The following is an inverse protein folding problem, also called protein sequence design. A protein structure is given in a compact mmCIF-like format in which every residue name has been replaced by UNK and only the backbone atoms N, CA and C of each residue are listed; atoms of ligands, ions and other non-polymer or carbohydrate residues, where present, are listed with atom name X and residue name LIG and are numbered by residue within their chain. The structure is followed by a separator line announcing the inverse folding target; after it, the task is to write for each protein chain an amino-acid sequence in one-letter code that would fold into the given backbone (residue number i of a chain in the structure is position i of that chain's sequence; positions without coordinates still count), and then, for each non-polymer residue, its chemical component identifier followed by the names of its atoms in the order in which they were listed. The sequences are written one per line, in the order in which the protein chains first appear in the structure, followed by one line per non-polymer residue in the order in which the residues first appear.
data_IF_941954663033
#
_entry.id   IF_941954663033
#
_cell.length_a   1.000
_cell.length_b   1.000
_cell.length_c   1.000
_cell.angle_alpha   90.00
_cell.angle_beta   90.00
_cell.angle_gamma   90.00
#
_symmetry.space_group_name_H-M   'P 1'
#
loop_
_entity.id
_entity.type
_entity.pdbx_description
1 polymer ?
#
# COMPACT_ATOMS: atom_id res chain seq x y z
N UNK A 1 7.87 25.55 20.08
CA UNK A 1 8.28 24.28 20.09
C UNK A 1 8.75 23.33 18.60
N UNK A 2 9.55 22.91 18.24
CA UNK A 2 10.33 22.19 16.92
C UNK A 2 9.39 21.33 16.47
N UNK A 3 9.45 20.59 14.90
CA UNK A 3 8.50 19.47 14.75
C UNK A 3 9.98 19.10 13.96
N UNK A 4 9.73 17.50 14.43
CA UNK A 4 11.02 16.84 13.78
C UNK A 4 11.18 16.53 12.18
N UNK A 5 11.82 16.72 11.58
CA UNK A 5 11.72 16.15 10.08
C UNK A 5 12.57 14.51 9.94
N UNK A 6 11.57 13.83 9.80
CA UNK A 6 12.27 12.29 9.61
C UNK A 6 12.22 12.32 8.14
N UNK A 7 13.35 11.53 7.66
CA UNK A 7 13.25 11.03 6.47
C UNK A 7 12.53 9.85 5.89
N UNK A 8 11.98 10.20 4.98
CA UNK A 8 10.93 8.54 4.21
C UNK A 8 11.76 8.67 3.03
N UNK A 9 11.71 7.29 2.85
CA UNK A 9 12.34 6.73 1.75
C UNK A 9 11.23 6.77 0.32
N UNK A 10 12.01 6.88 -0.83
CA UNK A 10 10.72 7.09 -2.00
C UNK A 10 9.94 5.84 -2.19
N UNK A 11 8.85 5.44 -2.04
CA UNK A 11 8.37 4.36 -2.78
C UNK A 11 8.11 4.25 -4.35
N UNK A 12 8.68 3.35 -4.78
CA UNK A 12 8.68 3.71 -6.16
C UNK A 12 7.43 2.59 -7.11
N UNK A 13 6.76 2.02 -6.30
CA UNK A 13 5.77 1.03 -7.02
C UNK A 13 6.51 -0.13 -7.33
N UNK A 14 7.58 -1.25 -7.21
CA UNK A 14 7.76 -2.05 -7.38
C UNK A 14 7.68 -3.01 -6.30
N UNK A 15 7.15 -4.60 -6.88
CA UNK A 15 7.11 -5.86 -6.14
C UNK A 15 8.56 -5.96 -5.26
N UNK A 16 8.76 -5.84 -3.75
CA UNK A 16 9.29 -6.16 -3.74
C UNK A 16 9.71 -5.20 -2.03
N UNK A 17 9.09 -3.81 -2.39
CA UNK A 17 8.74 -2.99 -0.86
C UNK A 17 7.96 -3.27 -0.67
N UNK A 18 7.25 -3.37 0.95
CA UNK A 18 6.01 -4.03 1.07
C UNK A 18 5.31 -2.12 1.38
N UNK A 19 4.39 -1.77 0.66
CA UNK A 19 3.61 -0.91 0.76
C UNK A 19 2.77 -0.28 2.06
N UNK A 20 2.72 -1.28 3.03
CA UNK A 20 2.19 -1.47 4.28
C UNK A 20 3.85 -0.55 4.86
N UNK A 21 4.65 -1.03 4.76
CA UNK A 21 5.90 -0.68 5.58
C UNK A 21 5.82 0.80 5.22
N UNK A 22 6.05 1.29 3.78
CA UNK A 22 6.26 2.56 3.50
C UNK A 22 5.06 3.32 3.99
N UNK A 23 3.81 3.20 4.14
CA UNK A 23 2.72 3.59 4.52
C UNK A 23 3.13 3.71 6.11
N UNK A 24 3.34 3.19 7.17
CA UNK A 24 4.11 3.50 8.31
C UNK A 24 5.24 3.96 8.37
N UNK A 25 5.65 4.68 7.86
CA UNK A 25 7.25 5.24 8.00
C UNK A 25 6.59 6.82 7.18
N UNK A 26 5.57 6.95 6.47
CA UNK A 26 5.11 8.53 5.75
C UNK A 26 4.18 8.87 7.25
N UNK A 27 3.30 7.90 7.87
CA UNK A 27 2.24 8.27 8.90
C UNK A 27 2.96 8.79 10.47
N UNK A 28 4.26 8.07 10.05
CA UNK A 28 5.28 8.43 11.35
C UNK A 28 5.90 9.85 11.37
N UNK A 29 6.16 9.54 9.76
CA UNK A 29 6.41 11.26 9.46
C UNK A 29 6.02 12.13 9.61
N UNK A 30 4.49 11.94 9.30
CA UNK A 30 3.01 13.18 9.21
C UNK A 30 3.14 13.63 10.41
N UNK A 31 2.99 12.79 11.93
CA UNK A 31 3.01 12.90 12.90
C UNK A 31 3.96 13.55 13.91
N UNK A 32 5.49 13.21 13.64
CA UNK A 32 6.47 13.85 13.66
C UNK A 32 6.95 15.13 13.25
N UNK A 33 6.03 15.76 12.33
CA UNK A 33 6.34 17.21 11.92
C UNK A 33 4.65 17.84 11.70
N UNK A 34 4.02 17.41 12.61
CA UNK A 34 2.63 17.70 13.02
C UNK A 34 1.84 18.17 12.29
N UNK A 35 1.74 17.41 10.82
CA UNK A 35 1.02 17.89 9.93
C UNK A 35 -0.93 17.40 9.85
N UNK A 36 -1.40 18.12 10.20
CA UNK A 36 -3.04 17.89 10.20
C UNK A 36 -4.19 18.23 9.60
N UNK A 37 -3.57 18.70 8.34
CA UNK A 37 -4.73 19.02 7.50
C UNK A 37 -4.62 18.12 6.33
N UNK A 38 -5.63 17.35 5.67
CA UNK A 38 -5.27 16.15 4.65
C UNK A 38 -5.15 16.63 3.36
N UNK A 39 -5.26 17.76 2.99
CA UNK A 39 -4.30 18.31 1.85
C UNK A 39 -2.84 18.17 1.80
N UNK A 40 -2.48 18.86 2.94
CA UNK A 40 -0.92 18.36 3.50
C UNK A 40 -0.29 17.46 3.34
N UNK A 41 -0.90 16.46 4.12
CA UNK A 41 -0.60 15.04 4.28
C UNK A 41 -0.38 14.45 3.32
N UNK A 42 -1.44 14.34 2.17
CA UNK A 42 -1.63 14.05 0.88
C UNK A 42 -0.25 14.69 0.14
N UNK A 43 0.15 15.64 0.30
CA UNK A 43 1.04 16.40 -0.33
C UNK A 43 2.19 15.97 -0.43
N UNK A 44 2.78 15.82 0.75
CA UNK A 44 3.57 15.00 1.55
C UNK A 44 3.91 13.93 1.26
N UNK A 45 2.88 12.86 1.68
CA UNK A 45 2.87 11.29 0.88
C UNK A 45 3.15 11.10 -0.52
N UNK A 46 2.33 12.32 -1.30
CA UNK A 46 2.97 12.37 -2.82
C UNK A 46 4.44 12.69 -3.08
N UNK A 47 5.24 13.87 -2.30
CA UNK A 47 6.78 14.06 -2.44
C UNK A 47 7.27 12.58 -2.33
N UNK A 48 6.83 11.91 -1.56
CA UNK A 48 8.15 11.08 -1.19
C UNK A 48 7.61 9.88 -1.55
N UNK A 49 6.94 9.56 -3.05
CA UNK A 49 6.50 8.85 -4.26
C UNK A 49 7.42 8.95 -5.12
N UNK A 50 8.33 7.97 -6.14
CA UNK A 50 9.27 7.92 -6.75
C UNK A 50 8.44 7.01 -7.85
N UNK A 51 9.44 6.76 -9.14
CA UNK A 51 9.15 5.76 -10.38
C UNK A 51 7.96 5.62 -10.60
N UNK A 52 7.25 4.68 -11.04
CA UNK A 52 5.91 3.88 -11.26
C UNK A 52 4.36 4.76 -10.22
N UNK A 53 5.05 4.92 -8.92
CA UNK A 53 3.94 5.13 -8.17
C UNK A 53 3.92 7.21 -7.90
N UNK A 54 5.25 7.91 -8.41
CA UNK A 54 5.34 9.15 -9.46
C UNK A 54 4.67 9.22 -10.17
N UNK A 55 4.71 8.09 -11.15
CA UNK A 55 3.57 8.55 -12.58
C UNK A 55 2.35 8.64 -12.71
N UNK A 56 1.96 7.43 -11.54
CA UNK A 56 0.30 6.88 -10.90
C UNK A 56 -0.15 7.96 -10.58
N UNK A 57 0.48 8.59 -9.15
CA UNK A 57 0.18 9.76 -8.48
C UNK A 57 -0.75 11.16 -9.94
N UNK A 58 0.80 11.67 -10.58
CA UNK A 58 0.37 12.88 -10.65
C UNK A 58 -0.54 12.25 -12.23
N UNK A 59 -1.07 11.42 -12.98
CA UNK A 59 -2.17 11.36 -13.89
C UNK A 59 -3.41 10.95 -13.28
N UNK A 60 -3.60 10.66 -11.71
CA UNK A 60 -4.61 10.72 -11.19
C UNK A 60 -5.15 11.91 -10.92
N UNK A 61 -3.96 13.04 -10.51
CA UNK A 61 -4.71 13.99 -10.36
C UNK A 61 -4.45 14.87 -11.69
N UNK A 62 -4.06 14.97 -13.57
CA UNK A 62 -4.82 14.89 -14.26
C UNK A 62 -6.68 14.52 -14.84
N UNK A 63 -6.89 13.75 -14.17
CA UNK A 63 -8.06 12.60 -14.54
C UNK A 63 -9.47 12.94 -13.45
N UNK A 64 -8.69 13.19 -12.20
CA UNK A 64 -9.79 13.42 -11.29
C UNK A 64 -9.51 14.48 -9.89
N UNK A 65 -10.05 14.92 -9.07
CA UNK A 65 -9.74 16.03 -8.10
C UNK A 65 -9.56 15.08 -6.69
N UNK A 66 -8.01 14.80 -6.95
CA UNK A 66 -7.83 14.21 -6.22
C UNK A 66 -6.44 15.11 -5.55
N UNK A 67 -6.63 16.54 -5.54
CA UNK A 67 -6.68 17.57 -4.83
C UNK A 67 -7.78 17.60 -3.71
N UNK A 68 -8.63 17.54 -3.69
CA UNK A 68 -9.71 17.27 -2.57
C UNK A 68 -10.09 16.02 -1.76
N UNK A 69 -9.09 14.77 -2.17
CA UNK A 69 -9.25 13.61 -1.38
C UNK A 69 -8.61 13.58 -0.19
N UNK A 70 -9.59 13.13 1.12
CA UNK A 70 -9.08 12.79 2.63
C UNK A 70 -7.75 12.10 2.28
N UNK A 71 -7.05 11.85 3.19
CA UNK A 71 -5.87 11.32 3.40
C UNK A 71 -5.96 9.74 3.76
N UNK A 72 -7.13 9.73 3.93
CA UNK A 72 -7.62 7.83 4.11
C UNK A 72 -7.92 7.37 2.75
N UNK A 73 -8.37 8.19 1.67
CA UNK A 73 -9.08 7.77 0.31
C UNK A 73 -7.65 7.94 -0.62
N UNK A 74 -6.99 8.61 -0.46
CA UNK A 74 -5.44 8.64 -0.64
C UNK A 74 -4.57 7.13 -0.66
N UNK A 75 -4.75 7.05 0.99
CA UNK A 75 -4.14 5.32 0.90
C UNK A 75 -5.03 4.30 0.33
N UNK A 76 -6.07 3.98 0.61
CA UNK A 76 -6.66 3.14 -0.29
C UNK A 76 -6.99 3.46 -1.84
N UNK A 77 -6.67 4.28 -2.47
CA UNK A 77 -6.20 4.63 -3.95
C UNK A 77 -4.66 4.03 -4.39
N UNK A 78 -4.03 4.00 -3.41
CA UNK A 78 -2.84 3.41 -3.59
C UNK A 78 -3.27 2.27 -3.34
N UNK A 79 -3.36 1.47 -1.89
CA UNK A 79 -3.12 0.27 -1.97
C UNK A 79 -3.84 -0.51 -3.24
N UNK A 80 -4.88 0.05 -3.88
CA UNK A 80 -5.29 -0.26 -4.93
C UNK A 80 -4.51 -0.27 -5.89
N UNK A 81 -3.99 0.51 -6.49
CA UNK A 81 -3.33 0.52 -7.32
C UNK A 81 -1.82 -0.22 -7.22
N UNK A 82 -1.15 -0.24 -6.13
CA UNK A 82 0.14 -0.54 -5.55
C UNK A 82 -0.23 -2.36 -4.66
N UNK A 83 -0.48 -2.68 -4.63
CA UNK A 83 -1.07 -3.73 -3.80
C UNK A 83 -0.89 -4.67 -4.53
N UNK A 84 -0.85 -6.38 -3.66
CA UNK A 84 -0.73 -6.99 -4.70
C UNK A 84 -2.38 -7.32 -5.56
N UNK A 85 -2.00 -7.94 -6.83
CA UNK A 85 -2.76 -8.13 -8.04
C UNK A 85 -4.45 -9.13 -6.92
N UNK A 86 -5.29 -8.15 -6.65
CA UNK A 86 -6.51 -8.78 -5.58
C UNK A 86 -7.04 -10.13 -6.85
N UNK A 87 -6.12 -10.91 -7.44
CA UNK A 87 -6.85 -12.26 -8.11
C UNK A 87 -6.90 -13.64 -6.93
N UNK A 88 -7.88 -13.20 -6.40
CA UNK A 88 -8.47 -14.80 -5.55
C UNK A 88 -8.44 -16.13 -5.65
N UNK A 89 -8.39 -16.20 -6.89
CA UNK A 89 -8.95 -17.16 -7.94
C UNK A 89 -7.25 -17.89 -8.09
N UNK A 90 -6.76 -17.15 -8.25
CA UNK A 90 -5.13 -17.32 -8.61
C UNK A 90 -4.42 -17.57 -7.60
N UNK A 91 -4.51 -16.35 -6.44
CA UNK A 91 -4.12 -16.90 -5.16
C UNK A 91 -4.07 -18.38 -4.54
N UNK A 92 -5.41 -18.36 -4.95
CA UNK A 92 -6.08 -20.23 -4.30
C UNK A 92 -5.35 -21.05 -5.54
N UNK A 93 -5.07 -20.69 -6.38
CA UNK A 93 -4.42 -21.57 -7.02
C UNK A 93 -3.22 -21.85 -6.67
N UNK A 94 -2.72 -20.89 -6.77
CA UNK A 94 -0.87 -21.21 -6.62
C UNK A 94 -0.67 -21.68 -4.69
N UNK A 95 -2.11 -20.93 -3.72
CA UNK A 95 -1.91 -21.61 -2.58
C UNK A 95 -2.10 -23.19 -2.73
N UNK A 96 -2.74 -23.90 -3.16
CA UNK A 96 -3.17 -24.94 -2.96
C UNK A 96 -1.93 -25.95 -4.05
N UNK A 97 -0.74 -25.16 -4.87
CA UNK A 97 0.15 -25.73 -5.43
C UNK A 97 1.23 -25.07 -4.64
N UNK A 98 1.07 -24.38 -3.79
CA UNK A 98 2.53 -24.07 -2.69
C UNK A 98 2.55 -25.60 -2.07
N UNK A 99 3.96 -25.71 -2.85
CA UNK A 99 4.94 -27.37 -1.42
C UNK A 99 6.35 -26.94 -1.45
N UNK A 100 6.27 -27.05 0.26
CA UNK A 100 6.98 -26.52 0.93
C UNK A 100 9.26 -27.09 -0.08
N UNK A 101 8.81 -28.31 -0.63
CA UNK A 101 10.11 -28.57 -1.45
C UNK A 101 11.35 -28.13 -0.82
N UNK A 102 12.42 -27.34 -1.78
CA UNK A 102 13.73 -27.14 -1.47
C UNK A 102 13.58 -25.78 -0.37
N UNK A 103 12.16 -25.16 -0.38
CA UNK A 103 12.30 -23.73 0.15
C UNK A 103 12.64 -23.79 1.69
N UNK A 104 13.29 -22.98 2.54
CA UNK A 104 13.32 -22.98 4.25
C UNK A 104 11.99 -22.87 4.69
N UNK A 105 11.80 -23.00 5.67
CA UNK A 105 10.56 -22.80 6.13
C UNK A 105 10.36 -21.38 6.21
N UNK A 106 11.01 -20.56 5.97
CA UNK A 106 10.61 -18.90 6.73
C UNK A 106 10.46 -18.50 5.22
N UNK A 107 11.11 -19.00 4.37
CA UNK A 107 10.46 -18.59 2.64
C UNK A 107 9.41 -19.38 2.60
N UNK A 108 8.95 -20.54 2.52
CA UNK A 108 7.93 -20.93 2.44
C UNK A 108 6.54 -20.36 3.04
N UNK A 109 6.89 -20.36 4.49
CA UNK A 109 5.83 -19.41 5.38
C UNK A 109 5.65 -18.15 4.80
N UNK A 110 6.92 -17.11 4.54
CA UNK A 110 6.28 -16.11 4.39
C UNK A 110 5.60 -16.30 2.14
N UNK A 111 6.08 -16.68 1.95
CA UNK A 111 4.51 -17.31 0.50
C UNK A 111 3.31 -17.48 0.87
N UNK A 112 2.89 -18.43 1.42
CA UNK A 112 2.10 -19.28 2.55
C UNK A 112 1.23 -18.13 2.89
N UNK A 113 2.19 -16.73 3.75
CA UNK A 113 1.29 -15.62 3.64
C UNK A 113 0.48 -14.81 2.94
N UNK A 114 1.28 -14.20 2.53
CA UNK A 114 1.42 -13.47 1.32
C UNK A 114 0.01 -13.76 0.10
N UNK A 115 -0.17 -15.39 0.11
CA UNK A 115 -1.06 -15.75 -0.83
C UNK A 115 -2.64 -15.92 -0.03
N UNK A 116 -2.40 -15.96 1.18
CA UNK A 116 -3.63 -16.32 2.03
C UNK A 116 -3.91 -14.81 2.28
N UNK A 117 -3.24 -14.06 2.46
CA UNK A 117 -3.12 -11.95 2.33
C UNK A 117 -4.50 -11.92 1.19
N UNK A 118 -3.93 -12.23 0.01
CA UNK A 118 -4.58 -12.19 -1.23
C UNK A 118 -6.08 -12.77 -1.31
N UNK A 119 -6.47 -13.60 -0.47
CA UNK A 119 -7.51 -14.34 -0.52
C UNK A 119 -8.30 -13.74 0.37
N UNK A 120 -7.64 -13.75 1.74
CA UNK A 120 -8.76 -13.25 2.69
C UNK A 120 -8.95 -11.94 2.36
N UNK A 121 -8.41 -10.98 1.68
CA UNK A 121 -9.29 -8.91 2.25
C UNK A 121 -10.69 -9.19 1.04
N UNK A 122 -11.14 -10.37 0.15
CA UNK A 122 -12.30 -10.25 -0.50
C UNK A 122 -13.51 -10.44 0.49
N UNK A 123 -13.23 -11.38 1.80
CA UNK A 123 -14.19 -11.67 3.14
C UNK A 123 -14.75 -10.86 3.90
N UNK A 124 -14.01 -9.50 3.77
CA UNK A 124 -14.57 -8.26 4.71
C UNK A 124 -15.46 -7.40 3.83
N UNK A 125 -15.14 -7.75 2.66
CA UNK A 125 -16.21 -6.67 2.13
C UNK A 125 -17.20 -7.18 1.44
N UNK A 126 -17.66 -8.33 1.71
CA UNK A 126 -18.87 -9.30 1.15
C UNK A 126 -20.48 -9.22 2.45
N UNK A 127 -19.84 -8.75 3.66
CA UNK A 127 -20.86 -8.49 4.80
C UNK A 127 -21.59 -7.32 4.43
N UNK A 128 -21.45 -6.15 3.64
CA UNK A 128 -22.54 -5.10 3.55
C UNK A 128 -23.61 -5.22 2.28
N UNK A 129 -23.79 -6.48 1.70
CA UNK A 129 -24.93 -7.18 0.98
C UNK A 129 -25.51 -8.47 1.61
N UNK A 130 -26.05 -8.07 2.50
CA UNK A 130 -27.44 -9.47 3.45
C UNK A 130 -28.20 -8.39 4.24
#
# INVERSE_FOLDING_TARGET
MQSLKLHVSNYVGKEGKPLLRWLVEVDTAIAARRIFDDPSKVAFAVSCLGGRARSWAYGRRLTDDTCRSTYAEFKEKLRQAFGPPKNEFRSRAEFLDLQQGKHDVHAYAQRARYLVSNIVMWCSDFSEIA
#
